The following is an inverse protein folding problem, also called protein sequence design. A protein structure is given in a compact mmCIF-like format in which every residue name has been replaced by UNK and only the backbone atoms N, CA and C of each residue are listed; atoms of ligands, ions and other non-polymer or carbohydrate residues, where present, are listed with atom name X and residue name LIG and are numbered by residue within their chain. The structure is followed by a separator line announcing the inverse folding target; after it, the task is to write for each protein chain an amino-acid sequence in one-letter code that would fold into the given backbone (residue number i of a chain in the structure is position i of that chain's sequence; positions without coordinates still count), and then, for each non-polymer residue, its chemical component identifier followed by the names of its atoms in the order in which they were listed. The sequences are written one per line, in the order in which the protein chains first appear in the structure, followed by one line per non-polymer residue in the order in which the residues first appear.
data_IF_360461193867
#
_entry.id   IF_360461193867
#
_cell.length_a   1.000
_cell.length_b   1.000
_cell.length_c   1.000
_cell.angle_alpha   90.00
_cell.angle_beta   90.00
_cell.angle_gamma   90.00
#
_symmetry.space_group_name_H-M   'P 1'
#
loop_
_entity.id
_entity.type
_entity.pdbx_description
1 polymer ?
#
# COMPACT_ATOMS: atom_id res chain seq x y z
N UNK A 1 -22.86 6.98 10.95
CA UNK A 1 -23.30 7.37 11.83
C UNK A 1 -22.47 8.31 12.96
N UNK A 2 -22.43 9.43 12.91
CA UNK A 2 -21.48 10.15 14.56
C UNK A 2 -21.53 9.27 15.84
N UNK A 3 -20.58 9.80 16.47
CA UNK A 3 -20.85 9.44 17.60
C UNK A 3 -21.82 10.30 18.59
N UNK A 4 -21.63 11.74 18.04
CA UNK A 4 -22.98 12.63 18.39
C UNK A 4 -23.86 12.48 18.07
N UNK A 5 -24.61 11.90 17.00
CA UNK A 5 -25.79 11.53 16.21
C UNK A 5 -26.53 10.65 17.23
N UNK A 6 -25.50 9.57 17.60
CA UNK A 6 -25.90 8.20 18.41
C UNK A 6 -25.98 8.32 20.03
N UNK A 7 -25.19 8.97 20.61
CA UNK A 7 -25.44 10.38 21.84
C UNK A 7 -26.69 10.97 21.70
N UNK A 8 -26.75 11.57 21.09
CA UNK A 8 -28.22 11.92 20.96
C UNK A 8 -29.11 11.41 20.35
N UNK A 9 -29.21 10.01 19.74
CA UNK A 9 -30.08 9.10 19.74
C UNK A 9 -30.46 8.70 20.65
N UNK A 10 -29.76 8.37 21.71
CA UNK A 10 -30.07 7.22 22.81
C UNK A 10 -30.09 8.04 23.91
N UNK A 11 -30.45 9.46 24.01
CA UNK A 11 -30.46 10.72 25.08
C UNK A 11 -28.98 10.34 25.98
N UNK A 12 -28.02 10.58 25.61
CA UNK A 12 -26.99 9.82 26.29
C UNK A 12 -25.49 11.04 26.39
N UNK A 13 -24.74 10.68 26.60
CA UNK A 13 -23.20 11.83 26.69
C UNK A 13 -22.57 10.82 25.43
N UNK A 14 -21.53 12.23 24.90
CA UNK A 14 -20.83 11.42 23.58
C UNK A 14 -19.92 10.56 24.66
N UNK A 15 -19.43 10.90 25.87
CA UNK A 15 -18.22 10.03 26.59
C UNK A 15 -18.95 8.85 27.00
N UNK A 16 -20.33 8.77 27.30
CA UNK A 16 -20.77 7.03 27.34
C UNK A 16 -20.89 6.56 26.14
N UNK A 17 -21.07 7.03 25.15
CA UNK A 17 -21.29 6.28 24.05
C UNK A 17 -19.98 5.75 23.32
N UNK A 18 -18.76 6.69 23.91
CA UNK A 18 -17.13 6.59 22.80
C UNK A 18 -16.59 5.18 23.93
N UNK A 19 -16.88 4.92 25.79
CA UNK A 19 -16.63 3.69 26.34
C UNK A 19 -17.47 2.90 25.70
N UNK A 20 -18.49 2.84 26.07
CA UNK A 20 -18.95 1.79 25.40
C UNK A 20 -18.57 1.29 24.07
N UNK A 21 -18.48 2.01 22.93
CA UNK A 21 -17.86 1.19 21.71
C UNK A 21 -16.66 1.51 22.20
N UNK A 22 -15.68 1.41 22.74
CA UNK A 22 -14.54 1.04 23.28
C UNK A 22 -14.28 -0.24 23.92
N UNK A 23 -15.04 -0.36 24.83
CA UNK A 23 -14.91 -1.24 25.84
C UNK A 23 -15.73 -2.63 24.94
N UNK A 24 -16.47 -2.28 24.37
CA UNK A 24 -17.49 -3.72 23.27
C UNK A 24 -16.38 -3.91 22.41
N UNK A 25 -16.00 -2.98 21.58
CA UNK A 25 -14.69 -2.77 20.46
C UNK A 25 -13.30 -4.07 21.23
N UNK A 26 -12.70 -3.69 22.12
CA UNK A 26 -11.80 -4.50 22.78
C UNK A 26 -12.41 -5.86 23.35
N UNK A 27 -13.53 -6.01 23.72
CA UNK A 27 -13.85 -7.08 24.51
C UNK A 27 -14.15 -8.03 22.67
N UNK A 28 -15.35 -7.72 22.16
CA UNK A 28 -15.08 -8.71 21.22
C UNK A 28 -14.35 -8.93 19.89
N UNK A 29 -13.61 -7.75 19.54
CA UNK A 29 -12.43 -7.81 18.42
C UNK A 29 -11.00 -8.33 19.22
N UNK A 30 -10.69 -8.19 20.12
CA UNK A 30 -8.98 -8.41 20.68
C UNK A 30 -9.14 -9.57 22.21
N UNK A 31 -10.07 -9.56 23.02
CA UNK A 31 -9.94 -10.11 24.42
C UNK A 31 -10.14 -11.88 23.89
N UNK A 32 -11.13 -11.82 22.85
CA UNK A 32 -11.43 -13.73 22.78
C UNK A 32 -10.30 -13.96 21.96
N UNK A 33 -9.96 -15.14 23.36
CA UNK A 33 -8.81 -16.06 22.91
C UNK A 33 -8.51 -16.79 21.33
N UNK A 34 -9.93 -16.76 21.11
CA UNK A 34 -10.11 -17.41 19.98
C UNK A 34 -10.22 -17.29 18.89
N UNK A 35 -9.66 -15.53 18.45
CA UNK A 35 -9.59 -14.95 17.56
C UNK A 35 -8.53 -15.25 16.62
N UNK A 36 -7.85 -16.17 17.23
CA UNK A 36 -6.77 -16.49 16.51
C UNK A 36 -6.62 -18.38 15.88
N UNK A 37 -7.85 -18.81 15.96
CA UNK A 37 -7.99 -19.89 16.12
C UNK A 37 -8.24 -19.91 14.47
N UNK A 38 -7.53 -21.12 13.95
CA UNK A 38 -7.43 -21.68 12.24
C UNK A 38 -6.65 -20.53 11.48
N UNK A 39 -6.13 -19.84 11.53
CA UNK A 39 -5.44 -18.55 11.16
C UNK A 39 -4.03 -18.99 10.63
N UNK A 40 -3.86 -19.38 9.45
CA UNK A 40 -2.93 -19.40 8.54
C UNK A 40 -2.64 -18.59 7.93
N UNK A 41 -3.09 -17.64 7.13
CA UNK A 41 -2.66 -16.46 6.11
C UNK A 41 -2.96 -14.95 7.48
N UNK A 42 -1.93 -14.50 7.27
CA UNK A 42 -2.46 -12.85 7.51
C UNK A 42 -1.84 -11.95 7.27
N UNK A 43 -2.79 -10.75 6.87
CA UNK A 43 -2.17 -9.59 6.60
C UNK A 43 -1.70 -8.42 8.00
N UNK A 44 -0.80 -7.87 7.42
CA UNK A 44 -0.20 -7.09 8.49
C UNK A 44 0.23 -5.52 7.31
N UNK A 45 -0.47 -4.00 7.58
CA UNK A 45 -0.63 -2.83 7.51
C UNK A 45 -0.32 -1.38 8.51
N UNK A 46 0.05 -0.64 7.91
CA UNK A 46 0.27 0.55 8.93
C UNK A 46 -1.17 1.35 8.49
N UNK A 47 -2.03 1.78 9.61
CA UNK A 47 -3.11 3.06 9.07
C UNK A 47 -2.37 3.82 9.94
N UNK A 48 -2.41 5.48 9.14
CA UNK A 48 -2.05 6.54 9.77
C UNK A 48 -3.21 7.01 10.01
N UNK A 49 -3.45 7.65 11.03
CA UNK A 49 -5.09 8.83 10.85
C UNK A 49 -4.28 9.79 11.61
N UNK A 50 -5.06 11.49 10.83
CA UNK A 50 -4.35 12.64 11.64
C UNK A 50 -5.63 12.96 12.41
N UNK A 51 -5.60 12.90 13.39
CA UNK A 51 -6.02 14.03 14.79
C UNK A 51 -5.59 15.14 15.49
N UNK A 52 -5.72 16.37 15.17
CA UNK A 52 -5.25 17.36 16.00
C UNK A 52 -3.75 18.18 15.61
N UNK A 53 -3.29 17.74 14.38
CA UNK A 53 -1.79 18.12 13.50
C UNK A 53 -1.16 17.20 13.86
N UNK A 54 -1.42 16.07 14.67
CA UNK A 54 -0.33 14.94 14.75
C UNK A 54 -0.71 13.75 13.99
N UNK A 55 0.37 12.88 13.27
CA UNK A 55 0.31 11.76 13.03
C UNK A 55 -0.24 10.67 13.99
N UNK A 56 -0.70 10.00 14.00
CA UNK A 56 -0.69 8.79 14.78
C UNK A 56 -1.00 7.29 14.31
N UNK A 57 -0.32 6.05 14.24
CA UNK A 57 -0.25 5.27 13.40
C UNK A 57 -0.57 4.26 14.10
N UNK A 58 -1.20 3.00 13.72
CA UNK A 58 -1.24 2.00 14.63
C UNK A 58 -0.81 1.11 13.16
N UNK A 59 -0.44 -0.42 13.59
CA UNK A 59 0.08 -1.49 12.74
C UNK A 59 -1.35 -2.26 13.02
N UNK A 60 -1.78 -3.08 12.02
CA UNK A 60 -3.11 -3.49 11.92
C UNK A 60 -2.64 -4.86 11.24
N UNK A 61 -3.43 -5.80 12.14
CA UNK A 61 -2.99 -7.54 11.48
C UNK A 61 -4.38 -7.67 11.75
N UNK A 62 -4.61 -8.31 10.35
CA UNK A 62 -5.68 -8.87 9.65
C UNK A 62 -5.79 -10.68 9.45
N UNK A 63 -6.38 -11.48 9.63
CA UNK A 63 -6.85 -12.89 9.10
C UNK A 63 -6.99 -13.05 7.89
N UNK A 64 -6.54 -13.37 7.13
CA UNK A 64 -6.76 -13.66 5.40
C UNK A 64 -7.12 -14.62 4.75
N UNK A 65 -7.57 -16.16 5.93
CA UNK A 65 -7.40 -17.09 6.09
C UNK A 65 -8.60 -17.49 5.10
N UNK A 66 -9.39 -16.98 5.33
CA UNK A 66 -11.25 -17.32 5.01
C UNK A 66 -11.39 -15.53 4.28
N UNK A 67 -12.27 -15.65 3.61
CA UNK A 67 -13.19 -14.49 3.38
C UNK A 67 -15.18 -14.59 4.17
N UNK A 68 -15.28 -13.23 5.22
CA UNK A 68 -14.69 -12.50 4.88
C UNK A 68 -13.21 -12.17 5.85
N UNK A 69 -12.56 -11.48 5.43
CA UNK A 69 -11.45 -11.07 6.38
C UNK A 69 -11.35 -10.47 7.96
N UNK A 70 -11.05 -11.03 8.84
CA UNK A 70 -11.15 -10.58 10.14
C UNK A 70 -10.12 -9.93 10.83
N UNK A 71 -10.38 -8.64 11.30
CA UNK A 71 -9.90 -7.93 12.28
C UNK A 71 -9.15 -8.65 13.70
N UNK A 72 -7.98 -8.97 13.94
CA UNK A 72 -6.95 -10.30 14.90
C UNK A 72 -6.19 -9.58 15.75
N UNK A 73 -5.99 -8.06 15.06
CA UNK A 73 -4.50 -7.00 16.35
C UNK A 73 -4.77 -5.30 15.52
N UNK A 74 -4.93 -5.09 16.79
CA UNK A 74 -4.56 -3.39 16.24
C UNK A 74 -3.50 -2.95 17.39
N UNK A 75 -2.26 -2.57 17.28
CA UNK A 75 -0.90 -2.66 18.12
C UNK A 75 -1.15 -0.66 17.73
N UNK A 76 -0.30 -0.03 18.50
CA UNK A 76 -0.04 1.92 18.50
C UNK A 76 1.28 1.35 17.57
N UNK A 77 1.50 2.14 17.03
CA UNK A 77 2.90 2.50 16.20
C UNK A 77 2.99 1.84 14.60
N UNK A 78 4.15 1.95 14.31
CA UNK A 78 4.50 1.47 12.46
C UNK A 78 5.60 0.49 12.48
N UNK A 79 6.12 0.41 13.66
CA UNK A 79 7.80 -0.45 13.03
C UNK A 79 8.09 -1.62 13.12
N UNK A 80 8.64 -2.19 12.46
CA UNK A 80 8.55 -4.02 12.60
C UNK A 80 9.17 -3.95 14.04
N UNK A 81 9.59 -4.17 14.92
CA UNK A 81 9.54 -4.00 16.26
C UNK A 81 7.71 -4.32 16.80
N UNK A 82 6.89 -3.20 16.08
CA UNK A 82 5.68 -3.11 16.87
C UNK A 82 5.43 -4.73 16.22
N UNK A 83 5.42 -5.28 15.09
CA UNK A 83 4.99 -6.27 14.70
C UNK A 83 5.56 -7.57 15.07
N UNK A 84 6.96 -7.77 15.47
CA UNK A 84 7.76 -8.36 15.95
C UNK A 84 7.31 -8.67 17.86
N UNK A 85 6.78 -7.49 18.35
CA UNK A 85 6.93 -7.80 19.77
C UNK A 85 5.18 -8.50 19.91
N UNK A 86 4.58 -7.88 19.04
CA UNK A 86 2.83 -8.42 18.63
C UNK A 86 2.75 -9.89 18.27
N UNK A 87 3.60 -10.33 17.35
CA UNK A 87 4.23 -11.68 17.18
C UNK A 87 4.47 -12.69 17.96
N UNK A 88 5.59 -12.20 18.71
CA UNK A 88 6.03 -13.03 19.83
C UNK A 88 5.39 -13.06 21.33
N UNK A 89 4.42 -12.53 21.61
CA UNK A 89 3.69 -12.38 22.58
C UNK A 89 2.09 -13.28 22.32
N UNK A 90 2.07 -13.93 21.15
CA UNK A 90 1.31 -14.76 20.75
C UNK A 90 1.91 -16.54 20.90
N UNK A 91 0.72 -17.41 21.40
CA UNK A 91 1.11 -18.89 21.19
C UNK A 91 1.98 -19.36 20.30
N UNK A 92 3.07 -20.16 20.86
CA UNK A 92 4.05 -21.01 19.29
C UNK A 92 3.23 -21.91 18.31
N UNK A 93 2.21 -22.20 18.88
CA UNK A 93 1.30 -22.93 18.18
C UNK A 93 0.46 -21.93 16.98
N UNK A 94 0.44 -20.93 16.95
CA UNK A 94 -0.40 -20.15 16.51
C UNK A 94 0.87 -19.48 15.44
N UNK A 95 2.03 -19.13 15.97
CA UNK A 95 2.96 -19.22 15.04
C UNK A 95 3.26 -20.02 14.00
N UNK A 96 3.43 -21.06 14.43
CA UNK A 96 3.27 -22.66 13.57
C UNK A 96 3.13 -22.41 12.79
N UNK A 97 1.25 -22.18 13.30
CA UNK A 97 0.38 -22.19 11.85
C UNK A 97 0.15 -21.32 10.39
N UNK A 98 0.65 -20.16 10.88
CA UNK A 98 1.10 -19.32 10.14
C UNK A 98 1.99 -19.68 8.60
N UNK A 99 1.23 -19.92 7.71
CA UNK A 99 1.66 -20.49 6.06
C UNK A 99 2.00 -19.05 5.35
N UNK A 100 1.81 -18.00 5.61
CA UNK A 100 1.73 -17.01 4.62
C UNK A 100 1.38 -15.59 5.62
N UNK A 101 2.35 -14.70 5.07
CA UNK A 101 2.52 -13.28 5.89
C UNK A 101 2.11 -12.08 4.27
N UNK A 102 0.68 -11.62 4.60
CA UNK A 102 0.86 -10.26 3.35
C UNK A 102 1.41 -9.04 4.05
N UNK A 103 2.06 -8.18 3.69
CA UNK A 103 2.76 -6.98 4.03
C UNK A 103 3.38 -6.07 2.99
N UNK A 104 3.23 -5.04 3.27
CA UNK A 104 4.32 -4.25 2.74
C UNK A 104 5.34 -4.19 1.98
N UNK A 105 6.01 -3.92 1.22
CA UNK A 105 7.48 -4.01 1.06
C UNK A 105 8.43 -3.63 1.55
N UNK A 106 8.09 -2.98 2.86
CA UNK A 106 9.14 -2.19 3.40
C UNK A 106 9.72 -3.85 4.50
N UNK A 107 11.45 -3.03 4.62
CA UNK A 107 12.11 -3.98 4.72
C UNK A 107 11.81 -4.77 6.52
N UNK A 108 11.02 -3.66 7.40
CA UNK A 108 11.15 -3.81 8.62
C UNK A 108 10.07 -5.13 8.93
N UNK A 109 8.84 -5.08 8.47
CA UNK A 109 8.08 -6.33 8.26
C UNK A 109 8.83 -7.14 8.34
N UNK A 110 9.42 -7.68 6.68
CA UNK A 110 10.08 -8.96 6.33
C UNK A 110 11.40 -9.53 7.18
N UNK A 111 12.22 -9.17 8.40
CA UNK A 111 12.48 -9.22 8.94
C UNK A 111 11.40 -9.45 10.01
N UNK A 112 11.35 -9.33 10.57
CA UNK A 112 10.18 -9.51 12.28
C UNK A 112 9.47 -11.02 11.39
N UNK A 113 8.84 -11.35 10.32
CA UNK A 113 8.31 -12.18 9.60
C UNK A 113 8.90 -13.58 9.38
N UNK A 114 10.56 -13.76 8.91
CA UNK A 114 11.47 -14.34 8.92
C UNK A 114 11.89 -14.90 10.21
N UNK A 115 12.02 -13.61 10.93
CA UNK A 115 12.53 -14.54 12.40
C UNK A 115 11.22 -15.46 13.43
N UNK A 116 10.24 -14.95 13.22
CA UNK A 116 9.25 -15.43 13.97
C UNK A 116 8.54 -16.37 13.50
N UNK A 117 8.39 -16.87 12.56
CA UNK A 117 7.55 -17.23 11.64
C UNK A 117 8.48 -17.90 10.14
N UNK A 118 9.40 -18.74 10.73
CA UNK A 118 10.62 -18.73 9.10
C UNK A 118 10.08 -19.34 8.38
N UNK A 119 8.67 -20.08 8.66
CA UNK A 119 8.46 -21.42 7.23
C UNK A 119 7.07 -20.55 6.61
N UNK A 120 6.57 -19.23 6.80
CA UNK A 120 5.86 -18.59 5.94
C UNK A 120 6.24 -18.40 5.01
N UNK A 121 5.38 -18.04 4.20
CA UNK A 121 5.75 -17.40 3.06
C UNK A 121 5.48 -15.98 2.97
N UNK A 122 6.05 -14.70 2.68
CA UNK A 122 5.92 -13.31 2.99
C UNK A 122 5.45 -13.12 1.08
N UNK A 123 4.13 -12.82 1.50
CA UNK A 123 3.78 -11.95 0.37
C UNK A 123 4.02 -10.68 0.17
N UNK A 124 4.09 -9.80 -0.75
CA UNK A 124 4.11 -8.40 -1.26
C UNK A 124 2.26 -8.30 -1.29
N UNK A 125 1.80 -7.35 -0.77
CA UNK A 125 0.51 -7.06 -0.76
C UNK A 125 -0.17 -6.36 -1.93
N UNK A 126 -0.94 -6.98 -2.65
CA UNK A 126 -1.08 -6.40 -4.33
C UNK A 126 -1.56 -4.80 -4.59
N UNK A 127 -2.49 -4.23 -3.13
CA UNK A 127 -2.55 -2.91 -3.47
C UNK A 127 -1.54 -2.11 -3.57
N UNK A 128 -0.32 -2.31 -2.58
CA UNK A 128 0.78 -1.64 -3.08
C UNK A 128 1.98 -1.92 -4.13
N UNK A 129 1.68 -3.12 -4.73
CA UNK A 129 2.36 -3.16 -5.98
C UNK A 129 1.42 -2.68 -7.26
N UNK A 130 0.48 -2.54 -6.82
CA UNK A 130 -0.61 -1.55 -8.13
C UNK A 130 0.00 -0.02 -7.81
N UNK A 131 -0.19 0.05 -6.65
CA UNK A 131 0.32 1.78 -6.41
C UNK A 131 1.72 2.01 -6.47
N UNK A 132 2.66 0.93 -6.49
CA UNK A 132 3.96 1.16 -6.81
C UNK A 132 4.42 1.48 -8.64
N UNK A 133 3.90 0.01 -9.24
CA UNK A 133 3.24 0.62 -10.98
C UNK A 133 2.87 1.59 -11.12
N UNK A 134 1.36 2.07 -10.31
CA UNK A 134 1.27 3.50 -10.87
C UNK A 134 1.95 4.81 -10.68
N UNK A 135 2.73 4.52 -9.38
CA UNK A 135 3.58 5.74 -9.42
C UNK A 135 4.59 5.84 -10.50
N UNK A 136 5.28 4.57 -10.85
CA UNK A 136 6.18 4.20 -12.12
C UNK A 136 6.14 4.44 -12.96
N UNK A 137 4.64 4.19 -13.31
CA UNK A 137 4.20 4.71 -14.73
C UNK A 137 3.65 6.09 -14.65
N UNK A 138 3.45 6.92 -13.72
CA UNK A 138 3.15 8.42 -13.28
C UNK A 138 4.55 8.95 -13.97
N UNK A 139 5.93 8.23 -12.88
CA UNK A 139 7.36 9.11 -13.54
C UNK A 139 7.26 8.88 -14.85
N UNK A 140 7.38 7.91 -15.63
CA UNK A 140 7.57 7.29 -16.98
C UNK A 140 7.42 8.22 -17.57
N UNK A 141 5.73 8.71 -17.60
CA UNK A 141 4.48 9.41 -18.63
C UNK A 141 5.00 10.73 -18.17
N UNK A 142 5.33 11.46 -16.92
CA UNK A 142 5.77 12.48 -17.13
C UNK A 142 7.39 13.01 -17.45
N UNK A 143 8.22 12.41 -17.15
CA UNK A 143 9.59 12.03 -18.03
C UNK A 143 9.01 12.45 -19.36
N UNK A 144 9.20 11.17 -20.36
CA UNK A 144 8.56 11.31 -21.60
C UNK A 144 7.94 12.53 -22.30
N UNK A 145 6.81 12.83 -21.40
CA UNK A 145 6.27 14.30 -21.56
C UNK A 145 6.82 15.35 -21.78
N UNK A 146 8.40 15.40 -21.03
CA UNK A 146 9.05 16.91 -20.46
C UNK A 146 10.14 16.60 -22.11
N UNK A 147 10.48 15.20 -21.93
CA UNK A 147 11.57 15.51 -23.29
C UNK A 147 10.78 15.84 -24.55
N UNK A 148 9.13 15.05 -24.94
CA UNK A 148 8.45 15.79 -25.85
C UNK A 148 8.47 17.00 -26.11
N UNK A 149 8.68 17.78 -25.29
CA UNK A 149 7.66 19.39 -24.96
C UNK A 149 8.81 20.45 -24.84
N UNK A 150 9.65 19.69 -24.53
CA UNK A 150 10.31 20.50 -23.39
C UNK A 150 10.22 21.34 -21.96
N UNK A 151 8.90 20.83 -22.05
CA UNK A 151 8.34 21.12 -20.84
C UNK A 151 7.43 20.54 -19.81
N UNK A 152 6.57 20.45 -18.85
CA UNK A 152 5.96 19.74 -18.11
C UNK A 152 4.97 20.30 -18.37
N UNK A 153 4.10 19.00 -18.36
CA UNK A 153 3.02 18.15 -19.41
C UNK A 153 1.60 19.42 -19.23
N UNK A 154 1.10 19.64 -19.97
CA UNK A 154 -0.54 20.12 -19.43
C UNK A 154 -1.49 20.30 -20.15
N UNK A 155 -2.98 20.87 -20.44
CA UNK A 155 -3.59 20.31 -21.21
C UNK A 155 -3.76 20.24 -22.72
N UNK A 156 -4.26 19.25 -23.30
CA UNK A 156 -3.90 19.04 -24.75
C UNK A 156 -2.89 18.25 -25.41
N UNK A 157 -1.78 18.25 -23.97
CA UNK A 157 -0.75 17.25 -24.61
C UNK A 157 -1.62 15.56 -24.27
N UNK A 158 -0.94 14.94 -25.44
CA UNK A 158 -1.36 13.69 -25.69
C UNK A 158 -1.04 12.61 -23.98
N UNK A 159 -0.23 12.54 -23.45
CA UNK A 159 0.20 12.03 -22.26
C UNK A 159 -0.13 12.62 -21.29
N UNK A 160 -0.67 13.69 -21.15
CA UNK A 160 -1.14 14.09 -19.90
C UNK A 160 -2.70 14.16 -20.14
N UNK A 161 -3.46 13.79 -21.57
CA UNK A 161 -4.76 13.47 -21.68
C UNK A 161 -5.13 11.71 -21.08
N UNK A 162 -4.41 11.27 -20.70
CA UNK A 162 -4.15 9.88 -20.58
C UNK A 162 -3.82 9.17 -19.39
N UNK A 163 -3.62 10.15 -18.39
CA UNK A 163 -2.81 10.27 -17.29
C UNK A 163 -3.50 9.31 -16.32
N UNK A 164 -5.15 9.51 -16.14
CA UNK A 164 -5.99 8.35 -15.48
C UNK A 164 -6.24 7.29 -16.02
N UNK A 165 -6.57 7.67 -17.51
CA UNK A 165 -6.71 6.52 -18.49
C UNK A 165 -6.10 5.32 -17.93
N UNK A 166 -4.60 5.57 -18.33
CA UNK A 166 -3.55 4.73 -18.22
C UNK A 166 -3.12 3.57 -16.99
N UNK A 167 -4.02 4.11 -15.67
CA UNK A 167 -4.09 3.60 -14.60
C UNK A 167 -5.44 2.80 -14.36
N UNK A 168 -6.26 2.73 -15.01
CA UNK A 168 -7.59 2.28 -15.17
C UNK A 168 -7.67 1.20 -15.78
N UNK A 169 -8.40 -0.04 -15.06
CA UNK A 169 -8.21 -1.45 -15.39
C UNK A 169 -9.20 -0.96 -16.53
N UNK A 170 -8.57 -1.93 -17.81
CA UNK A 170 -9.37 -1.90 -18.97
C UNK A 170 -10.59 -2.33 -19.44
N UNK A 171 -11.55 -3.29 -18.29
CA UNK A 171 -12.53 -3.66 -18.07
C UNK A 171 -13.45 -2.26 -17.76
N UNK A 172 -12.63 -1.36 -16.99
CA UNK A 172 -13.72 -0.10 -16.62
C UNK A 172 -13.49 1.04 -17.80
N UNK A 173 -12.98 0.76 -18.54
CA UNK A 173 -12.80 2.15 -19.49
C UNK A 173 -13.68 1.93 -20.96
N UNK A 174 -14.19 3.16 -20.77
CA UNK A 174 -15.21 3.43 -21.83
C UNK A 174 -14.06 3.30 -23.15
N UNK A 175 -15.03 3.14 -24.25
CA UNK A 175 -14.80 2.89 -25.30
C UNK A 175 -14.06 4.61 -26.10
N UNK A 176 -14.25 5.31 -26.11
CA UNK A 176 -13.24 6.58 -26.34
C UNK A 176 -12.45 6.49 -25.16
N UNK A 177 -12.21 6.40 -24.29
CA UNK A 177 -11.02 6.10 -23.21
C UNK A 177 -10.22 4.82 -24.14
N UNK A 178 -10.51 4.14 -24.26
CA UNK A 178 -9.64 3.24 -24.92
C UNK A 178 -8.67 3.33 -26.06
N UNK A 179 -9.72 4.25 -27.00
CA UNK A 179 -9.37 4.54 -28.40
C UNK A 179 -8.19 5.67 -28.20
N UNK A 180 -8.33 6.40 -27.26
CA UNK A 180 -7.36 7.79 -26.60
C UNK A 180 -6.26 6.91 -26.43
N UNK A 181 -5.94 5.81 -25.48
CA UNK A 181 -4.99 4.88 -24.82
C UNK A 181 -4.17 4.47 -26.37
N UNK A 182 -5.11 4.26 -27.11
CA UNK A 182 -4.69 3.40 -28.44
C UNK A 182 -3.57 4.63 -29.34
N UNK A 183 -4.15 5.49 -29.89
CA UNK A 183 -4.11 6.31 -30.27
C UNK A 183 -2.28 7.05 -29.66
N UNK A 184 -2.72 7.35 -28.24
CA UNK A 184 -1.23 7.05 -28.19
C UNK A 184 -0.35 6.37 -27.54
N UNK A 185 -0.45 4.92 -27.63
CA UNK A 185 0.40 4.47 -27.49
C UNK A 185 1.84 3.66 -28.69
N UNK A 186 1.31 4.61 -29.85
CA UNK A 186 2.30 4.68 -30.92
C UNK A 186 3.65 5.52 -29.74
N UNK A 187 3.32 6.77 -29.47
CA UNK A 187 4.14 7.76 -29.23
C UNK A 187 4.73 6.97 -27.61
N UNK A 188 4.14 6.06 -26.99
CA UNK A 188 4.72 5.25 -25.79
C UNK A 188 5.66 3.89 -26.64
N UNK A 189 5.22 3.67 -27.33
CA UNK A 189 6.07 2.62 -28.25
C UNK A 189 7.55 2.89 -28.61
N UNK A 190 7.58 3.92 -30.05
CA UNK A 190 8.75 4.56 -30.20
C UNK A 190 9.61 5.14 -29.52
N UNK A 191 9.38 5.77 -28.28
CA UNK A 191 10.41 6.32 -27.62
C UNK A 191 10.97 5.23 -26.87
N UNK A 192 10.21 4.41 -26.10
CA UNK A 192 10.37 2.96 -25.47
C UNK A 192 12.26 2.24 -26.49
N UNK A 193 11.54 2.04 -27.80
CA UNK A 193 12.43 1.55 -28.65
C UNK A 193 13.60 1.93 -28.63
N UNK A 194 13.47 3.24 -28.69
CA UNK A 194 14.67 4.18 -28.26
C UNK A 194 15.59 3.87 -27.21
N UNK A 195 14.72 4.29 -26.14
CA UNK A 195 15.53 3.96 -25.12
C UNK A 195 16.00 2.01 -24.84
N UNK A 196 15.30 1.64 -25.31
CA UNK A 196 16.04 0.14 -25.57
C UNK A 196 17.07 -0.12 -26.31
N UNK A 197 16.60 0.67 -27.62
CA UNK A 197 18.08 -0.11 -28.39
C UNK A 197 19.57 0.86 -27.99
N UNK A 198 20.00 1.59 -27.22
CA UNK A 198 21.13 2.80 -27.13
C UNK A 198 21.84 1.40 -25.94
N UNK A 199 22.57 0.61 -26.81
CA UNK A 199 23.61 -0.03 -26.22
C UNK A 199 24.80 0.18 -27.00
N UNK A 200 25.05 1.10 -27.85
CA UNK A 200 26.54 0.97 -28.14
C UNK A 200 26.85 2.67 -28.91
N UNK A 201 27.39 3.48 -28.46
CA UNK A 201 28.75 4.45 -28.25
C UNK A 201 28.59 5.03 -27.71
N UNK A 202 30.23 5.29 -26.79
CA UNK A 202 30.79 6.05 -25.99
C UNK A 202 30.47 7.60 -26.84
N UNK A 203 29.87 8.07 -25.98
CA UNK A 203 29.51 9.82 -25.46
C UNK A 203 29.25 10.02 -24.56
N UNK A 204 29.68 10.50 -23.30
CA UNK A 204 28.91 10.95 -22.11
C UNK A 204 27.68 11.09 -22.75
N UNK A 205 26.59 10.95 -22.01
CA UNK A 205 25.23 11.06 -21.99
C UNK A 205 24.62 12.30 -20.48
N UNK A 206 24.07 12.88 -20.33
CA UNK A 206 23.60 13.49 -19.76
C UNK A 206 22.85 12.20 -18.69
N UNK A 207 23.17 12.10 -17.02
CA UNK A 207 22.72 10.68 -16.81
C UNK A 207 21.85 10.27 -17.13
N UNK A 208 21.20 8.77 -17.96
CA UNK A 208 19.67 7.99 -17.99
C UNK A 208 19.10 8.23 -16.63
N UNK A 209 17.66 8.78 -16.50
CA UNK A 209 17.34 8.77 -15.67
C UNK A 209 16.49 7.45 -15.09
N UNK A 210 17.08 6.32 -15.42
CA UNK A 210 16.68 5.15 -14.72
C UNK A 210 17.54 4.57 -13.95
N UNK A 211 18.61 5.11 -13.30
CA UNK A 211 19.23 5.09 -12.37
C UNK A 211 18.69 5.55 -10.86
N UNK A 212 18.20 4.81 -10.55
CA UNK A 212 17.66 4.95 -9.25
C UNK A 212 18.96 5.50 -7.94
N UNK A 213 18.76 6.38 -6.96
CA UNK A 213 19.82 6.48 -6.19
C UNK A 213 20.89 6.06 -5.54
N UNK A 214 21.46 5.26 -5.56
CA UNK A 214 22.52 5.46 -5.30
C UNK A 214 23.18 5.39 -3.61
N UNK A 215 22.18 4.70 -2.55
CA UNK A 215 21.50 5.63 -1.14
C UNK A 215 22.70 6.61 -0.90
N UNK A 216 21.59 7.87 0.20
CA UNK A 216 22.43 7.95 1.10
C UNK A 216 21.07 8.48 1.76
N UNK A 217 20.87 8.75 3.22
CA UNK A 217 19.58 8.85 4.23
C UNK A 217 18.67 9.87 3.72
N UNK A 218 17.37 9.84 3.40
CA UNK A 218 16.40 9.98 3.83
C UNK A 218 14.94 9.52 3.36
N UNK A 219 14.88 8.17 4.04
CA UNK A 219 13.23 7.22 4.04
C UNK A 219 12.24 8.27 3.76
N UNK A 220 11.55 8.64 2.48
CA UNK A 220 10.40 8.71 1.78
C UNK A 220 9.96 6.73 1.91
N UNK A 221 9.19 7.25 3.48
CA UNK A 221 8.13 5.80 3.46
C UNK A 221 6.99 6.13 2.53
N UNK A 222 6.85 4.89 1.69
CA UNK A 222 5.27 4.55 1.07
C UNK A 222 4.59 4.53 1.89
#
# INVERSE_FOLDING_TARGET
MSIHAIARNLATSWNTVCSAVLDFGRTLLLAAATRLDGVTTIGVDEHCWFHRGLDRWVTVIVDLTNRPARLIGIVPGRSADVFYDWLNNQPDDFRTEIAHVAMDAFTGYKKAATELVPDAVTVMVPFHVVALVGTKLDETRRCLQTELHGRRGQSGDDLYGIRKTIRTRVGLLSEKQKHRLDSSSPIIMLRWWRVGSSTKTRSRPTRPCIEGPSGSGRGTKW
#
